data_IF_672157774717
#
_entry.id   IF_672157774717
#
_cell.length_a   1.000
_cell.length_b   1.000
_cell.length_c   1.000
_cell.angle_alpha   90.00
_cell.angle_beta   90.00
_cell.angle_gamma   90.00
#
_symmetry.space_group_name_H-M   'P 1'
#
loop_
_entity.id
_entity.type
_entity.pdbx_description
1 polymer ?
#
# COMPACT_ATOMS: atom_id res chain seq x y z
N UNK A 1 -25.44 -0.31 12.66
CA UNK A 1 -24.33 0.82 12.27
C UNK A 1 -23.30 0.20 11.45
N UNK A 2 -22.80 0.07 10.77
CA UNK A 2 -21.76 -0.23 9.73
C UNK A 2 -21.23 0.47 8.54
N UNK A 3 -20.94 1.72 8.61
CA UNK A 3 -21.28 2.38 7.62
C UNK A 3 -19.88 3.68 7.94
N UNK A 4 -19.50 3.68 8.66
CA UNK A 4 -18.12 4.85 8.88
C UNK A 4 -16.82 4.86 8.11
N UNK A 5 -16.72 4.17 7.77
CA UNK A 5 -15.24 4.19 7.10
C UNK A 5 -15.29 4.17 5.46
N UNK A 6 -15.82 4.73 4.97
CA UNK A 6 -16.26 4.64 3.26
C UNK A 6 -15.30 5.39 2.31
N UNK A 7 -14.84 6.38 3.24
CA UNK A 7 -13.58 7.54 2.62
C UNK A 7 -12.55 7.46 3.78
N UNK A 8 -11.22 7.84 2.86
CA UNK A 8 -10.15 7.31 3.88
C UNK A 8 -10.03 8.40 4.35
N UNK A 9 -10.65 9.94 5.10
CA UNK A 9 -10.93 10.99 5.78
C UNK A 9 -11.56 10.68 6.73
N UNK A 10 -12.80 9.77 6.78
CA UNK A 10 -13.35 9.37 7.70
C UNK A 10 -12.77 7.93 8.43
N UNK A 11 -12.28 7.34 7.90
CA UNK A 11 -11.63 6.06 8.16
C UNK A 11 -10.09 6.96 9.11
N UNK A 12 -9.44 7.88 8.25
CA UNK A 12 -8.18 8.59 9.49
C UNK A 12 -8.94 8.95 10.58
N UNK A 13 -9.82 9.62 10.62
CA UNK A 13 -10.80 10.51 11.59
C UNK A 13 -10.57 9.50 12.35
N UNK A 14 -11.23 8.40 12.30
CA UNK A 14 -11.88 7.06 13.07
C UNK A 14 -10.48 6.39 13.96
N UNK A 15 -9.50 6.40 13.18
CA UNK A 15 -7.92 5.42 13.77
C UNK A 15 -7.04 6.73 14.61
N UNK A 16 -6.78 7.59 14.10
CA UNK A 16 -6.50 8.93 14.87
C UNK A 16 -6.75 8.78 16.18
N UNK A 17 -7.94 8.55 16.33
CA UNK A 17 -8.05 9.14 17.80
C UNK A 17 -8.55 7.96 18.86
N UNK A 18 -8.17 6.91 18.43
CA UNK A 18 -8.22 5.11 19.00
C UNK A 18 -6.84 4.75 19.32
N UNK A 19 -5.97 5.00 20.59
CA UNK A 19 -5.00 4.70 20.31
C UNK A 19 -4.41 3.55 20.45
N UNK A 20 -5.54 2.12 20.44
CA UNK A 20 -5.22 0.88 20.15
C UNK A 20 -5.62 0.41 17.92
N UNK A 21 -6.18 0.95 17.79
CA UNK A 21 -6.81 0.98 16.45
C UNK A 21 -5.24 2.03 15.79
N UNK A 22 -4.92 2.76 16.37
CA UNK A 22 -3.61 3.61 15.49
C UNK A 22 -2.50 2.96 15.57
N UNK A 23 -2.48 2.26 16.98
CA UNK A 23 -0.79 1.44 16.85
C UNK A 23 -1.16 -0.02 15.91
N UNK A 24 -2.31 -0.48 15.96
CA UNK A 24 -2.38 -1.41 15.13
C UNK A 24 -2.12 -0.92 13.63
N UNK A 25 -2.85 0.03 13.25
CA UNK A 25 -2.58 0.16 11.77
C UNK A 25 -0.84 0.49 11.01
N UNK A 26 -0.52 1.46 12.89
CA UNK A 26 1.22 1.84 12.42
C UNK A 26 2.09 0.39 12.11
N UNK A 27 1.61 -0.71 12.63
CA UNK A 27 2.09 -1.53 12.88
C UNK A 27 1.98 -2.29 11.21
N UNK A 28 1.25 -1.75 10.96
CA UNK A 28 0.75 -3.08 9.61
C UNK A 28 1.31 -1.97 8.03
N UNK A 29 1.21 -1.16 8.66
CA UNK A 29 2.47 -0.28 7.91
C UNK A 29 3.78 -0.52 7.58
N UNK A 30 3.83 -0.48 8.93
CA UNK A 30 5.71 -1.38 8.55
C UNK A 30 5.43 -2.66 8.27
N UNK A 31 4.62 -3.61 8.55
CA UNK A 31 5.32 -4.59 8.20
C UNK A 31 4.75 -5.03 6.44
N UNK A 32 4.05 -3.95 6.30
CA UNK A 32 3.62 -3.71 4.75
C UNK A 32 4.84 -2.99 3.84
N UNK A 33 5.56 -1.95 4.40
CA UNK A 33 6.92 -1.75 3.88
C UNK A 33 7.90 -2.77 3.70
N UNK A 34 8.30 -3.81 5.04
CA UNK A 34 9.03 -4.88 4.90
C UNK A 34 8.90 -5.24 3.84
N UNK A 35 7.57 -6.04 3.71
CA UNK A 35 7.25 -7.51 2.69
C UNK A 35 7.19 -6.50 1.38
N UNK A 36 6.99 -5.33 1.03
CA UNK A 36 7.11 -4.93 -0.20
C UNK A 36 8.30 -4.86 -0.95
N UNK A 37 9.36 -4.54 -0.11
CA UNK A 37 10.70 -4.80 -0.91
C UNK A 37 10.60 -6.34 -1.25
N UNK A 38 10.64 -7.37 -0.61
CA UNK A 38 10.82 -8.69 -0.58
C UNK A 38 10.12 -9.16 -2.13
N UNK A 39 8.86 -8.59 -2.34
CA UNK A 39 7.93 -9.50 -3.24
C UNK A 39 8.43 -8.65 -4.31
N UNK A 40 8.79 -7.00 -4.80
CA UNK A 40 9.08 -6.37 -5.75
C UNK A 40 10.15 -7.29 -6.61
N UNK A 41 11.55 -7.51 -5.38
CA UNK A 41 12.97 -8.17 -5.91
C UNK A 41 12.33 -9.05 -6.46
N UNK A 42 11.22 -10.22 -5.90
CA UNK A 42 11.04 -11.62 -6.59
C UNK A 42 10.32 -11.48 -7.69
N UNK A 43 9.40 -10.56 -7.27
CA UNK A 43 8.62 -10.32 -8.81
C UNK A 43 9.86 -9.93 -10.29
N UNK A 44 10.63 -9.32 -9.60
CA UNK A 44 11.25 -8.14 -11.15
C UNK A 44 12.54 -9.81 -11.42
N UNK A 45 12.96 -10.64 -10.69
CA UNK A 45 13.31 -11.77 -10.76
C UNK A 45 12.60 -13.07 -11.56
N UNK A 46 11.09 -12.64 -11.48
CA UNK A 46 10.59 -13.68 -11.75
C UNK A 46 10.06 -13.52 -13.87
N UNK A 47 9.87 -11.90 -13.58
CA UNK A 47 9.20 -11.25 -14.81
C UNK A 47 10.03 -10.87 -15.66
N UNK A 48 10.90 -10.07 -15.21
CA UNK A 48 11.33 -8.96 -15.65
C UNK A 48 13.12 -9.44 -16.53
N UNK A 49 13.60 -8.95 -17.37
CA UNK A 49 14.72 -9.40 -18.36
C UNK A 49 16.30 -8.74 -17.25
N UNK A 50 16.93 -9.17 -16.84
CA UNK A 50 18.27 -8.37 -16.32
C UNK A 50 18.61 -7.13 -17.15
N UNK A 51 18.83 -6.30 -16.71
CA UNK A 51 19.55 -4.89 -17.02
C UNK A 51 18.34 -4.22 -17.95
N UNK A 52 17.15 -4.99 -17.84
CA UNK A 52 15.90 -4.07 -18.22
C UNK A 52 15.81 -2.85 -17.68
N UNK A 53 15.11 -1.69 -18.57
CA UNK A 53 14.44 -0.65 -17.66
C UNK A 53 13.58 -0.45 -16.75
N UNK A 54 12.67 -2.26 -16.64
CA UNK A 54 11.84 -2.37 -16.17
C UNK A 54 11.98 -2.92 -14.48
N UNK A 55 13.50 -3.62 -14.51
CA UNK A 55 14.10 -3.95 -13.57
C UNK A 55 15.08 -2.99 -13.11
N UNK A 56 15.91 -2.07 -13.42
CA UNK A 56 15.92 -0.70 -12.41
C UNK A 56 14.70 0.15 -11.97
N UNK A 57 13.82 -0.30 -12.41
CA UNK A 57 12.68 0.78 -11.92
C UNK A 57 11.85 -0.06 -10.74
N UNK A 58 12.14 -1.72 -11.08
CA UNK A 58 11.55 -1.93 -9.38
C UNK A 58 12.33 -2.11 -8.20
N UNK A 59 13.27 -1.97 -8.92
CA UNK A 59 14.56 -2.04 -7.97
C UNK A 59 14.65 -0.66 -7.11
N UNK A 60 14.71 0.52 -7.99
CA UNK A 60 14.75 1.43 -7.14
C UNK A 60 13.15 1.32 -6.24
N UNK A 61 12.13 1.00 -6.32
CA UNK A 61 11.17 1.21 -5.84
C UNK A 61 11.31 0.27 -4.41
N UNK A 62 11.90 -1.05 -4.44
CA UNK A 62 12.23 -1.59 -3.32
C UNK A 62 13.32 -1.28 -2.19
N UNK A 63 14.19 -0.38 -3.03
CA UNK A 63 15.28 0.16 -2.06
C UNK A 63 14.22 1.34 -1.66
N UNK A 64 12.94 1.66 -2.34
CA UNK A 64 12.71 3.27 -1.81
C UNK A 64 11.76 2.62 -0.49
N UNK A 65 10.59 1.15 -0.69
CA UNK A 65 10.06 0.76 -0.10
C UNK A 65 11.35 0.10 1.79
N UNK A 66 12.23 -0.27 1.35
CA UNK A 66 13.31 0.08 2.41
C UNK A 66 13.37 0.86 3.35
N UNK A 67 13.28 1.93 2.36
CA UNK A 67 13.80 3.35 3.36
C UNK A 67 12.10 3.57 3.81
N UNK A 68 11.35 3.38 3.42
CA UNK A 68 9.83 3.51 3.83
C UNK A 68 9.62 2.77 5.85
N UNK A 69 10.38 1.70 5.42
CA UNK A 69 10.02 0.46 6.50
C UNK A 69 11.12 1.43 7.11
N UNK A 70 12.46 1.93 7.14
CA UNK A 70 13.24 2.55 8.32
C UNK A 70 12.46 3.61 8.80
N UNK A 71 11.61 4.62 8.14
CA UNK A 71 11.13 5.37 8.44
C UNK A 71 10.14 5.31 9.74
N UNK A 72 9.16 4.31 9.16
CA UNK A 72 7.88 3.76 9.62
C UNK A 72 8.58 3.20 11.23
N UNK A 73 9.73 2.27 11.17
CA UNK A 73 9.90 1.84 11.81
C UNK A 73 10.56 2.54 13.26
N UNK A 74 11.21 3.81 13.00
CA UNK A 74 12.08 5.17 13.46
C UNK A 74 10.63 5.61 14.39
N UNK A 75 9.62 5.72 12.95
CA UNK A 75 8.22 6.72 13.86
C UNK A 75 7.91 5.72 15.13
N UNK A 76 7.76 4.41 15.14
CA UNK A 76 7.09 3.14 16.12
C UNK A 76 8.12 3.24 17.25
N UNK A 77 9.63 3.64 16.96
CA UNK A 77 10.68 3.57 18.30
C UNK A 77 10.40 4.85 19.12
N UNK A 78 10.25 5.77 18.17
CA UNK A 78 10.15 7.20 19.16
C UNK A 78 8.76 6.91 19.65
N UNK A 79 8.10 5.87 19.36
CA UNK A 79 6.49 6.10 20.13
C UNK A 79 6.30 5.25 20.85
N UNK A 80 7.79 4.58 21.18
CA UNK A 80 7.54 3.01 22.59
C UNK A 80 7.17 1.85 21.92
N UNK A 81 6.64 1.93 20.53
CA UNK A 81 6.39 0.41 19.95
C UNK A 81 7.72 0.30 19.37
N UNK A 82 7.85 -1.84 19.30
CA UNK A 82 8.81 -2.00 18.95
C UNK A 82 8.33 -2.76 17.97
N UNK A 83 9.13 -2.41 16.60
CA UNK A 83 8.71 -2.88 14.86
C UNK A 83 8.80 -4.11 14.78
N UNK A 84 7.65 -4.79 14.18
CA UNK A 84 8.04 -6.45 13.90
C UNK A 84 7.19 -6.94 12.64
N UNK A 85 7.61 -7.70 11.99
CA UNK A 85 7.20 -8.04 10.73
C UNK A 85 5.77 -9.31 11.47
N UNK A 86 4.78 -8.78 11.43
CA UNK A 86 3.60 -9.25 11.87
C UNK A 86 3.19 -10.79 11.50
N UNK A 87 2.83 -11.89 12.06
CA UNK A 87 2.44 -13.08 11.71
C UNK A 87 0.75 -12.91 11.69
N UNK A 88 0.31 -12.35 10.31
CA UNK A 88 -1.15 -12.20 10.05
C UNK A 88 -1.56 -12.20 9.08
N UNK A 89 -2.88 -12.78 8.54
CA UNK A 89 -3.53 -13.27 7.24
C UNK A 89 -3.86 -12.09 6.44
N UNK A 90 -3.45 -12.33 5.31
CA UNK A 90 -3.07 -11.54 3.74
C UNK A 90 -4.38 -11.28 3.15
N UNK A 91 -5.57 -11.02 3.67
CA UNK A 91 -6.77 -11.25 3.34
C UNK A 91 -6.84 -10.72 1.98
N UNK A 92 -6.04 -9.20 1.75
CA UNK A 92 -6.41 -8.40 0.55
C UNK A 92 -5.40 -9.49 -0.47
N UNK A 93 -4.35 -10.04 0.00
CA UNK A 93 -3.25 -10.41 -1.15
C UNK A 93 -4.34 -12.06 -2.03
N UNK A 94 -4.59 -12.89 -0.66
CA UNK A 94 -4.90 -14.07 -1.22
C UNK A 94 -6.69 -13.76 -1.92
N UNK A 95 -6.87 -12.55 -2.35
CA UNK A 95 -7.73 -12.31 -3.67
C UNK A 95 -7.54 -11.97 -4.58
N UNK A 96 -6.02 -11.11 -4.89
CA UNK A 96 -5.60 -10.35 -5.60
C UNK A 96 -4.59 -11.29 -6.14
N UNK A 97 -3.28 -12.22 -5.38
CA UNK A 97 -2.23 -12.88 -6.02
C UNK A 97 -3.05 -14.03 -7.66
N UNK A 98 -3.92 -14.59 -7.54
CA UNK A 98 -4.64 -14.96 -8.24
C UNK A 98 -5.12 -14.80 -9.77
N UNK A 99 -4.73 -13.38 -9.86
CA UNK A 99 -4.83 -12.70 -10.70
C UNK A 99 -3.89 -12.52 -11.49
N UNK A 100 -2.58 -12.95 -11.36
CA UNK A 100 -0.94 -12.83 -11.51
C UNK A 100 -1.02 -13.61 -12.43
N UNK A 101 -0.69 -13.41 -13.87
CA UNK A 101 -0.36 -14.56 -14.50
C UNK A 101 0.06 -13.95 -16.07
N UNK A 102 0.98 -12.80 -15.97
CA UNK A 102 2.03 -12.26 -16.36
C UNK A 102 2.92 -11.21 -15.69
N UNK A 103 4.17 -10.28 -16.21
CA UNK A 103 4.52 -8.97 -15.80
C UNK A 103 3.39 -8.14 -15.65
N UNK A 104 2.78 -7.66 -16.55
CA UNK A 104 2.14 -6.74 -16.93
C UNK A 104 0.61 -6.99 -15.42
N UNK A 105 -0.20 -8.11 -15.72
CA UNK A 105 -1.22 -8.52 -14.29
C UNK A 105 -0.24 -8.25 -12.89
N UNK A 106 0.95 -8.89 -13.00
CA UNK A 106 1.47 -8.13 -11.53
C UNK A 106 1.66 -6.91 -11.49
N UNK A 107 2.25 -6.34 -12.48
CA UNK A 107 2.08 -4.79 -12.38
C UNK A 107 1.12 -4.16 -11.89
N UNK A 108 -0.12 -4.45 -12.91
CA UNK A 108 -1.51 -4.07 -12.50
C UNK A 108 -1.63 -4.26 -11.10
N UNK A 109 -1.92 -5.46 -10.63
CA UNK A 109 -2.18 -5.82 -8.56
C UNK A 109 -1.69 -4.89 -7.95
N UNK A 110 0.05 -4.93 -8.53
CA UNK A 110 1.03 -3.84 -7.29
C UNK A 110 0.45 -2.18 -7.58
N UNK A 111 0.07 -1.61 -8.93
CA UNK A 111 -0.80 -0.60 -9.11
C UNK A 111 -1.97 -0.46 -8.39
N UNK A 112 -2.74 -1.62 -8.01
CA UNK A 112 -3.73 -0.78 -7.52
C UNK A 112 -4.01 -1.43 -5.93
N UNK A 113 -2.55 -1.78 -5.49
CA UNK A 113 -2.21 -1.41 -4.33
C UNK A 113 -1.91 -0.25 -3.40
N UNK A 114 -0.62 -0.22 -4.24
CA UNK A 114 -0.44 1.40 -4.48
C UNK A 114 -1.37 2.43 -4.65
N UNK A 115 -2.46 2.29 -5.52
CA UNK A 115 -3.31 3.52 -5.41
C UNK A 115 -4.33 3.83 -3.89
N UNK A 116 -4.85 2.29 -3.82
CA UNK A 116 -5.17 2.04 -2.68
C UNK A 116 -4.80 2.35 -1.69
N UNK A 117 -3.05 2.44 -1.38
CA UNK A 117 -2.61 3.27 0.08
C UNK A 117 -1.98 4.67 0.11
N UNK A 118 -2.17 4.71 -1.23
CA UNK A 118 -1.86 6.49 -1.97
C UNK A 118 -3.47 6.99 -1.31
N UNK A 119 -4.43 6.60 -1.64
CA UNK A 119 -5.60 7.59 -1.02
C UNK A 119 -5.67 7.36 0.78
N UNK A 120 -5.21 6.73 1.57
CA UNK A 120 -5.07 6.88 2.75
C UNK A 120 -3.83 7.91 3.37
N UNK A 121 -2.65 7.85 2.54
CA UNK A 121 -1.40 8.74 2.85
C UNK A 121 -1.94 10.34 2.11
N UNK A 122 -2.77 10.57 1.31
CA UNK A 122 -3.23 11.94 1.14
C UNK A 122 -4.04 12.42 2.09
N UNK A 123 -5.23 11.44 2.67
CA UNK A 123 -5.95 12.20 4.14
C UNK A 123 -5.25 12.19 5.17
N UNK A 124 -4.06 11.43 5.51
CA UNK A 124 -3.47 11.79 6.86
C UNK A 124 -2.20 12.95 6.26
N UNK A 125 -2.01 13.17 5.62
CA UNK A 125 -1.03 14.08 4.84
C UNK A 125 -2.18 15.90 5.18
N UNK A 126 -2.61 15.31 4.10
CA UNK A 126 -3.86 17.11 4.62
C UNK A 126 -4.92 17.17 5.69
N UNK A 127 -4.33 15.87 6.52
CA UNK A 127 -5.21 16.32 7.92
C UNK A 127 -4.05 17.17 8.71
N UNK A 128 -4.84 18.26 9.20
CA UNK A 128 -3.85 19.71 9.96
C UNK A 128 -3.62 18.94 11.52
N UNK A 129 -4.69 18.16 11.84
CA UNK A 129 -4.64 17.59 13.00
C UNK A 129 -4.13 16.45 13.40
N UNK A 130 -3.70 15.98 12.63
CA UNK A 130 -3.44 14.46 12.29
C UNK A 130 -1.70 14.55 13.57
N UNK A 131 -1.20 13.96 13.77
CA UNK A 131 0.20 14.17 15.11
C UNK A 131 1.04 14.27 13.76
N UNK A 132 2.16 15.19 13.83
CA UNK A 132 2.60 16.28 13.39
C UNK A 132 3.84 14.91 12.83
N UNK A 133 4.40 14.30 13.57
CA UNK A 133 5.28 13.21 13.48
C UNK A 133 4.87 12.76 12.42
N UNK A 134 3.51 11.66 12.51
CA UNK A 134 3.10 10.96 11.49
C UNK A 134 2.94 11.42 10.12
N UNK A 135 2.20 13.05 10.09
CA UNK A 135 2.48 13.72 8.97
C UNK A 135 3.42 13.87 8.35
N UNK A 136 4.79 14.04 9.23
CA UNK A 136 5.86 14.29 9.07
C UNK A 136 6.54 13.03 7.72
N UNK A 137 6.46 12.06 8.35
CA UNK A 137 6.65 10.37 7.83
C UNK A 137 6.08 10.59 6.75
N UNK A 138 4.44 10.21 6.73
CA UNK A 138 3.81 9.99 5.22
C UNK A 138 3.90 11.09 4.38
N UNK A 139 3.97 12.15 4.92
CA UNK A 139 4.91 13.68 3.92
C UNK A 139 6.18 12.99 3.03
N UNK A 140 6.82 12.17 3.78
CA UNK A 140 8.18 12.12 3.22
C UNK A 140 7.89 10.77 2.28
N UNK A 141 6.87 9.71 2.55
CA UNK A 141 6.73 8.62 1.83
C UNK A 141 5.80 8.79 0.70
N UNK A 142 4.55 10.15 1.06
CA UNK A 142 4.20 10.19 -0.57
C UNK A 142 4.34 10.45 -2.19
N UNK A 143 5.33 11.18 -1.78
CA UNK A 143 5.80 11.32 -3.21
C UNK A 143 6.39 10.20 -3.86
N UNK A 144 7.37 9.22 -3.29
CA UNK A 144 7.76 8.17 -3.80
C UNK A 144 6.32 6.79 -3.64
N UNK A 145 5.44 6.94 -3.43
CA UNK A 145 4.26 6.20 -3.60
C UNK A 145 3.60 6.75 -4.46
N UNK A 146 3.47 7.72 -4.83
CA UNK A 146 3.32 8.84 -6.35
C UNK A 146 3.91 8.29 -7.50
N UNK A 147 5.42 8.30 -7.69
CA UNK A 147 6.02 7.69 -8.37
C UNK A 147 5.80 5.99 -8.86
N UNK A 148 5.83 5.33 -7.38
CA UNK A 148 5.48 4.19 -7.58
C UNK A 148 3.92 3.37 -8.30
N UNK A 149 2.74 4.14 -7.69
CA UNK A 149 1.60 3.50 -8.51
C UNK A 149 1.80 3.89 -10.14
N UNK A 150 2.17 5.39 -10.30
CA UNK A 150 2.43 5.70 -11.68
C UNK A 150 3.26 4.95 -12.37
N UNK A 151 4.32 4.53 -11.65
CA UNK A 151 5.29 3.19 -12.53
C UNK A 151 4.66 2.35 -13.01
N UNK A 152 4.17 1.83 -11.78
CA UNK A 152 3.67 0.29 -11.92
C UNK A 152 2.09 0.21 -13.18
N UNK A 153 1.36 1.46 -13.01
CA UNK A 153 0.50 1.90 -13.95
C UNK A 153 0.80 1.67 -15.41
N UNK A 154 2.22 2.21 -15.80
CA UNK A 154 2.43 2.35 -16.86
C UNK A 154 3.42 0.71 -17.12
N UNK A 155 3.57 0.20 -16.64
CA UNK A 155 4.30 -1.08 -16.65
C UNK A 155 2.99 -2.40 -17.29
N UNK A 156 1.88 -2.00 -16.33
CA UNK A 156 0.95 -2.56 -16.55
C UNK A 156 -0.16 -2.70 -17.99
N UNK A 157 0.20 -1.48 -18.27
CA UNK A 157 -0.56 -0.82 -19.96
C UNK A 157 -1.98 -0.97 -19.11
N UNK A 158 -2.83 -0.48 -19.79
CA UNK A 158 -4.58 -0.53 -19.29
C UNK A 158 -5.44 -1.71 -19.35
N UNK A 159 -4.92 -2.23 -20.42
CA UNK A 159 -5.28 -3.52 -20.26
C UNK A 159 -5.20 -4.42 -18.82
N UNK A 160 -4.30 -4.69 -19.09
CA UNK A 160 -4.06 -5.52 -17.67
C UNK A 160 -4.57 -4.36 -16.51
N UNK A 161 -4.77 -3.43 -16.33
CA UNK A 161 -5.10 -2.57 -15.23
C UNK A 161 -6.45 -3.15 -15.35
N UNK A 162 -7.70 -2.89 -16.40
CA UNK A 162 -8.94 -3.45 -16.60
C UNK A 162 -8.82 -4.88 -15.98
N UNK A 163 -8.46 -5.84 -17.01
CA UNK A 163 -7.97 -7.51 -16.43
C UNK A 163 -8.27 -7.72 -15.30
N UNK A 164 -7.60 -6.75 -14.30
CA UNK A 164 -7.00 -7.10 -12.51
C UNK A 164 -8.02 -6.51 -11.58
N UNK A 165 -9.01 -5.77 -11.89
CA UNK A 165 -9.70 -4.42 -11.40
C UNK A 165 -10.65 -5.19 -10.40
N UNK A 166 -11.44 -6.44 -11.09
CA UNK A 166 -12.76 -7.43 -9.92
C UNK A 166 -11.46 -7.98 -9.00
N UNK A 167 -10.66 -8.66 -9.16
CA UNK A 167 -9.96 -9.01 -8.28
C UNK A 167 -9.46 -8.07 -6.96
N UNK A 168 -8.86 -6.98 -7.55
CA UNK A 168 -8.44 -5.72 -6.64
C UNK A 168 -9.96 -5.42 -5.60
N UNK A 169 -11.32 -5.31 -6.45
CA UNK A 169 -12.30 -4.89 -5.66
C UNK A 169 -12.69 -5.89 -4.93
N UNK A 170 -12.16 -7.23 -5.08
CA UNK A 170 -13.02 -8.16 -4.04
C UNK A 170 -11.19 -8.42 -2.98
N UNK A 171 -10.33 -8.13 -3.11
CA UNK A 171 -9.36 -7.58 -1.67
C UNK A 171 -9.98 -6.61 -1.41
N UNK A 172 -10.12 -5.46 -2.08
CA UNK A 172 -10.81 -4.42 -1.09
C UNK A 172 -11.82 -4.66 0.07
N UNK A 173 -12.85 -5.55 -0.63
CA UNK A 173 -13.81 -5.72 0.62
C UNK A 173 -13.70 -7.02 1.05
N UNK A 174 -12.47 -7.88 1.11
CA UNK A 174 -11.99 -9.02 2.11
C UNK A 174 -10.85 -7.81 3.38
N UNK A 175 -11.30 -6.68 3.20
CA UNK A 175 -10.44 -5.85 4.23
C UNK A 175 -11.00 -4.45 4.70
N UNK A 176 -12.41 -4.45 4.16
CA UNK A 176 -13.48 -4.11 4.75
C UNK A 176 -13.62 -2.35 4.07
N UNK A 177 -12.52 -1.97 2.81
CA UNK A 177 -13.13 -1.11 1.42
C UNK A 177 -14.50 -1.70 0.96
N UNK A 178 -14.79 -0.89 1.02
CA UNK A 178 -16.34 -0.70 -0.31
C UNK A 178 -16.43 0.20 -0.96
N UNK A 179 -16.17 -0.22 -2.65
CA UNK A 179 -16.56 0.62 -3.39
C UNK A 179 -17.62 1.88 -3.12
N UNK A 180 -17.46 3.05 -3.61
CA UNK A 180 -18.34 4.05 -3.82
C UNK A 180 -19.38 3.84 -4.72
N UNK A 181 -19.44 2.53 -5.85
CA UNK A 181 -20.64 2.66 -6.71
C UNK A 181 -21.51 1.43 -6.44
N UNK A 182 -21.14 0.60 -5.00
CA UNK A 182 -22.31 -0.11 -4.86
C UNK A 182 -22.99 -0.03 -3.71
N UNK A 183 -23.54 1.68 -3.59
CA UNK A 183 -24.43 1.45 -2.64
C UNK A 183 -25.31 2.83 -3.28
N UNK A 184 -26.07 2.27 -4.35
CA UNK A 184 -27.02 2.52 -5.17
C UNK A 184 -28.22 1.35 -5.51
#
# INVERSE_FOLDING_TARGET
>A
MRNLERSSSAWWNAIKIDEARFTDWLMKQYHGEVTAAERIEAFAKRYVQQDSRAERVLLTIADQERTHAAWVGELLTARGITPEVLAKEERYWDKTLGGIESFETGAAVAAHAEHMRLERIRAIVADTSAPADVRAVFGRILPQEEFHEHAFSIMAGEKAMQDTLAQHQAGRMAIGLIPEAIAA
#
